data_IF_974641995555
#
_entry.id   IF_974641995555
#
_cell.length_a   1.000
_cell.length_b   1.000
_cell.length_c   1.000
_cell.angle_alpha   90.00
_cell.angle_beta   90.00
_cell.angle_gamma   90.00
#
_symmetry.space_group_name_H-M   'P 1'
#
loop_
_entity.id
_entity.type
_entity.pdbx_description
1 polymer ?
#
# COMPACT_ATOMS: atom_id res chain seq x y z
N UNK A 1 -24.99 -14.10 -3.43
CA UNK A 1 -24.82 -13.72 -3.91
C UNK A 1 -23.33 -13.31 -4.05
N UNK A 2 -23.34 -13.01 -4.09
CA UNK A 2 -22.94 -12.98 -4.65
C UNK A 2 -22.45 -12.40 -4.98
N UNK A 3 -22.27 -12.05 -4.71
CA UNK A 3 -21.42 -11.07 -5.20
C UNK A 3 -20.53 -11.18 -6.19
N UNK A 4 -20.63 -11.48 -6.91
CA UNK A 4 -20.02 -11.44 -7.69
C UNK A 4 -19.33 -10.20 -8.19
N UNK A 5 -18.33 -10.51 -8.96
CA UNK A 5 -17.93 -9.66 -9.73
C UNK A 5 -16.80 -8.36 -8.69
N UNK A 6 -17.36 -8.09 -7.30
CA UNK A 6 -17.07 -7.38 -6.31
C UNK A 6 -16.35 -7.95 -5.93
N UNK A 7 -15.01 -7.30 -5.94
CA UNK A 7 -13.76 -7.91 -5.26
C UNK A 7 -14.01 -7.97 -4.01
N UNK A 8 -13.53 -8.77 -2.82
CA UNK A 8 -13.68 -8.74 -1.38
C UNK A 8 -12.75 -7.26 -0.88
N UNK A 9 -13.25 -6.61 -0.19
CA UNK A 9 -12.36 -5.15 0.40
C UNK A 9 -11.43 -5.67 1.87
N UNK A 10 -10.35 -5.10 1.23
CA UNK A 10 -9.01 -5.96 2.22
C UNK A 10 -8.74 -4.72 3.28
N UNK A 11 -8.66 -5.62 4.33
CA UNK A 11 -8.29 -4.81 5.70
C UNK A 11 -6.90 -4.55 6.20
N UNK A 12 -6.46 -6.07 5.88
CA UNK A 12 -5.31 -6.67 6.87
C UNK A 12 -4.06 -5.69 5.69
N UNK A 13 -3.15 -4.79 6.65
CA UNK A 13 -1.70 -4.85 6.11
C UNK A 13 -0.58 -5.52 6.23
N UNK A 14 0.43 -6.34 5.55
CA UNK A 14 1.56 -6.78 6.54
C UNK A 14 3.00 -5.55 5.49
N UNK A 15 3.54 -5.48 6.62
CA UNK A 15 4.91 -5.37 5.73
C UNK A 15 5.81 -5.85 5.93
N UNK A 16 6.45 -5.91 4.81
CA UNK A 16 7.90 -7.00 4.24
C UNK A 16 8.40 -6.62 5.63
N UNK A 17 10.14 -7.81 5.34
CA UNK A 17 11.50 -7.22 6.21
C UNK A 17 12.04 -6.64 5.22
N UNK A 18 11.84 -6.33 3.97
CA UNK A 18 12.34 -5.10 2.77
C UNK A 18 11.76 -3.92 3.51
N UNK A 19 10.72 -3.88 3.65
CA UNK A 19 10.30 -2.84 3.60
C UNK A 19 10.17 -1.81 4.92
N UNK A 20 10.29 -3.15 5.70
CA UNK A 20 10.73 -2.51 7.53
C UNK A 20 12.34 -2.33 7.07
N UNK A 21 13.07 -2.56 6.86
CA UNK A 21 14.32 -2.19 6.36
C UNK A 21 14.56 -0.73 5.85
N UNK A 22 13.13 -0.75 4.45
CA UNK A 22 13.47 1.32 4.19
C UNK A 22 13.09 1.93 4.96
N UNK A 23 12.11 1.37 5.97
CA UNK A 23 11.66 2.47 7.12
C UNK A 23 12.72 2.93 7.97
N UNK A 24 13.66 2.14 8.23
CA UNK A 24 14.98 2.77 9.61
C UNK A 24 15.80 3.89 8.24
N UNK A 25 15.71 3.79 7.37
CA UNK A 25 15.87 4.99 6.21
C UNK A 25 15.40 5.96 5.89
N UNK A 26 14.06 6.16 6.58
CA UNK A 26 13.39 7.44 5.80
C UNK A 26 12.94 8.65 6.93
N UNK A 27 13.10 9.81 6.72
CA UNK A 27 12.68 10.63 7.98
C UNK A 27 11.16 9.76 8.65
N UNK A 28 11.22 10.50 9.94
CA UNK A 28 9.94 9.85 10.65
C UNK A 28 8.71 10.23 10.31
N UNK A 29 8.34 11.39 9.40
CA UNK A 29 7.27 11.88 8.94
C UNK A 29 6.90 10.73 8.09
N UNK A 30 7.85 10.12 7.08
CA UNK A 30 7.50 9.29 6.10
C UNK A 30 7.13 8.50 6.78
N UNK A 31 7.26 7.17 7.63
CA UNK A 31 7.00 6.23 8.46
C UNK A 31 5.36 6.52 8.96
N UNK A 32 5.28 7.46 9.79
CA UNK A 32 4.46 8.13 10.02
C UNK A 32 2.85 8.41 9.49
N UNK A 33 3.24 8.74 7.74
CA UNK A 33 2.43 8.84 6.62
C UNK A 33 2.07 7.55 6.20
N UNK A 34 2.88 6.62 6.63
CA UNK A 34 2.55 5.37 6.23
C UNK A 34 1.76 4.76 7.08
N UNK A 35 2.10 4.74 8.15
CA UNK A 35 1.05 4.03 9.43
C UNK A 35 -0.09 4.71 9.51
N UNK A 36 -0.39 5.89 8.54
CA UNK A 36 -1.54 6.75 8.75
C UNK A 36 -2.31 6.02 7.52
N UNK A 37 -1.69 5.62 6.49
CA UNK A 37 -2.24 4.78 5.08
C UNK A 37 -2.69 3.11 5.89
N UNK A 38 -2.09 2.74 6.70
CA UNK A 38 -2.39 1.45 7.16
C UNK A 38 -3.51 1.25 8.36
N UNK A 39 -3.61 2.32 8.91
CA UNK A 39 -4.49 2.92 10.40
C UNK A 39 -6.27 2.99 8.83
N UNK A 40 -5.75 3.43 7.61
CA UNK A 40 -7.13 4.10 7.12
C UNK A 40 -7.15 2.69 6.63
N UNK A 41 -6.54 1.90 5.82
CA UNK A 41 -6.61 0.50 5.47
C UNK A 41 -7.57 -0.62 6.25
N UNK A 42 -6.57 -0.86 7.61
CA UNK A 42 -7.30 -1.16 8.67
C UNK A 42 -8.71 -0.84 9.05
N UNK A 43 -9.03 0.23 8.89
CA UNK A 43 -10.40 0.76 9.31
C UNK A 43 -11.42 0.87 7.93
N UNK A 44 -11.53 1.54 7.31
CA UNK A 44 -11.97 1.61 5.87
C UNK A 44 -12.24 0.60 4.81
N UNK A 45 -11.24 -0.38 4.92
CA UNK A 45 -10.67 -1.08 3.98
C UNK A 45 -10.28 -0.53 2.44
N UNK A 46 -9.40 -0.97 1.95
CA UNK A 46 -8.44 -0.78 0.71
C UNK A 46 -9.33 -0.24 -0.07
N UNK A 47 -11.06 -0.75 -0.77
CA UNK A 47 -11.12 -0.10 -1.75
C UNK A 47 -11.69 1.48 -1.54
N UNK A 48 -12.15 1.93 0.06
CA UNK A 48 -11.91 3.43 0.32
C UNK A 48 -10.49 4.23 0.49
N UNK A 49 -10.07 3.84 0.75
CA UNK A 49 -8.25 4.40 0.87
C UNK A 49 -7.93 4.95 -0.30
N UNK A 50 -7.76 3.44 -1.17
CA UNK A 50 -7.49 3.84 -3.17
C UNK A 50 -8.10 5.22 -3.65
N UNK A 51 -9.65 5.40 -3.15
CA UNK A 51 -10.24 6.92 -3.57
C UNK A 51 -9.55 8.16 -3.33
N UNK A 52 -8.69 8.26 -1.90
CA UNK A 52 -8.54 9.35 -1.42
C UNK A 52 -7.06 10.22 -1.93
N UNK A 53 -7.53 11.03 -2.68
CA UNK A 53 -6.77 11.52 -3.42
C UNK A 53 -5.51 11.62 -3.04
N UNK A 54 -5.23 12.26 -1.86
CA UNK A 54 -3.83 12.80 -1.33
C UNK A 54 -2.73 11.88 -1.73
N UNK A 55 -3.38 10.11 -1.18
CA UNK A 55 -2.13 9.07 -1.38
C UNK A 55 -1.89 8.91 -3.07
N UNK A 56 -2.70 9.27 -4.15
CA UNK A 56 -2.34 9.31 -5.09
C UNK A 56 -1.77 7.70 -5.85
N UNK A 57 -2.98 6.80 -5.40
CA UNK A 57 -2.82 5.50 -5.19
C UNK A 57 -2.97 4.79 -7.30
N UNK A 58 -2.00 4.76 -7.40
CA UNK A 58 -1.79 4.31 -8.91
C UNK A 58 -0.97 2.83 -9.12
N UNK A 59 -1.26 2.07 -10.30
CA UNK A 59 -1.15 0.72 -10.46
C UNK A 59 0.25 1.27 -11.71
N UNK A 60 1.46 0.25 -11.45
CA UNK A 60 2.31 0.35 -11.94
C UNK A 60 2.44 -0.69 -13.28
N UNK A 61 3.29 -0.42 -14.02
CA UNK A 61 3.41 -0.85 -15.11
C UNK A 61 4.81 -1.25 -15.66
N UNK A 62 4.79 -2.26 -16.81
CA UNK A 62 5.77 -3.07 -17.32
C UNK A 62 6.19 -4.20 -16.29
N UNK A 63 7.51 -4.43 -15.93
CA UNK A 63 7.74 -5.62 -14.98
C UNK A 63 7.32 -5.81 -13.84
N UNK A 64 6.66 -4.53 -13.49
CA UNK A 64 6.01 -4.25 -12.23
C UNK A 64 4.63 -4.58 -12.11
N UNK A 65 3.78 -4.92 -13.26
CA UNK A 65 2.68 -5.15 -13.45
C UNK A 65 1.63 -5.88 -12.09
N UNK A 66 0.54 -5.26 -11.51
CA UNK A 66 -0.02 -6.23 -10.47
C UNK A 66 0.32 -5.51 -8.86
N UNK A 67 1.65 -4.47 -9.14
CA UNK A 67 2.13 -3.51 -8.26
C UNK A 67 1.22 -2.30 -8.12
N UNK A 68 1.41 -1.28 -6.97
CA UNK A 68 0.73 -0.30 -7.09
C UNK A 68 1.52 0.61 -5.79
N UNK A 69 1.62 1.98 -6.65
CA UNK A 69 2.35 2.73 -5.38
C UNK A 69 0.96 3.92 -4.81
N UNK A 70 1.86 4.37 -3.55
CA UNK A 70 1.38 5.59 -2.88
C UNK A 70 2.22 6.77 -2.57
N UNK A 71 2.03 7.84 -2.79
CA UNK A 71 2.70 8.74 -2.51
C UNK A 71 2.43 8.76 -0.95
N UNK A 72 3.27 9.39 -0.43
CA UNK A 72 3.64 9.71 1.11
C UNK A 72 4.39 11.00 1.47
N UNK A 73 4.92 11.73 0.42
CA UNK A 73 5.38 12.81 0.18
C UNK A 73 5.70 13.19 -1.24
N UNK A 74 6.31 14.56 -1.70
CA UNK A 74 6.58 14.40 -3.27
C UNK A 74 7.73 13.69 -3.52
N UNK A 75 8.90 13.35 -2.62
CA UNK A 75 10.14 12.63 -2.39
C UNK A 75 9.85 10.82 -2.22
N UNK A 76 8.75 10.91 -1.34
CA UNK A 76 8.80 9.17 -1.14
C UNK A 76 7.29 8.82 -1.38
N UNK A 77 7.41 6.91 -2.08
CA UNK A 77 6.57 6.77 -1.82
C UNK A 77 6.83 4.83 -1.76
N UNK A 78 5.90 4.43 -1.32
CA UNK A 78 5.51 3.13 -0.73
C UNK A 78 5.00 2.69 -2.23
N UNK A 79 5.42 1.28 -2.35
CA UNK A 79 4.84 0.09 -3.31
C UNK A 79 4.17 -1.40 -2.36
N UNK A 80 3.27 -1.51 -2.93
CA UNK A 80 2.36 -2.98 -2.35
C UNK A 80 2.03 -3.04 -3.39
N UNK A 81 1.37 -4.78 -2.93
CA UNK A 81 0.70 -5.67 -3.52
C UNK A 81 -0.45 -6.33 -2.93
N UNK A 82 -1.37 -7.05 -3.90
CA UNK A 82 -2.32 -8.11 -2.76
C UNK A 82 -1.58 -8.81 -3.01
N UNK A 83 -1.40 -9.76 -1.90
CA UNK A 83 -1.04 -11.00 -1.29
C UNK A 83 -2.06 -11.92 -1.18
N UNK A 84 -1.53 -12.91 -0.34
CA UNK A 84 -2.66 -13.85 0.54
C UNK A 84 -2.06 -14.43 1.30
N UNK A 85 -2.89 -14.83 2.46
CA UNK A 85 -2.42 -15.36 4.00
C UNK A 85 -3.57 -16.71 3.98
N UNK A 86 -2.86 -17.50 3.34
CA UNK A 86 -4.21 -18.90 3.48
C UNK A 86 -5.57 -18.36 2.40
N UNK A 87 -6.45 -18.11 2.94
CA UNK A 87 -7.41 -17.65 1.62
C UNK A 87 -7.67 -16.82 1.99
N UNK A 88 -7.47 -15.37 3.21
CA UNK A 88 -7.43 -13.72 3.05
C UNK A 88 -6.56 -13.42 2.18
N UNK A 89 -7.27 -12.73 1.16
CA UNK A 89 -6.14 -11.75 0.62
C UNK A 89 -5.50 -10.38 1.63
N UNK A 90 -4.46 -9.73 1.36
CA UNK A 90 -3.75 -8.99 2.20
C UNK A 90 -2.79 -8.09 1.69
N UNK A 91 -2.80 -7.13 2.22
CA UNK A 91 -1.92 -5.92 1.42
C UNK A 91 -0.57 -6.10 2.29
N UNK A 92 0.25 -6.26 1.11
CA UNK A 92 1.76 -6.15 1.17
C UNK A 92 2.50 -5.11 0.97
N UNK A 93 3.34 -4.80 1.67
CA UNK A 93 4.32 -3.69 1.73
C UNK A 93 5.26 -3.88 1.45
N UNK A 94 5.52 -3.67 -0.37
CA UNK A 94 7.02 -4.67 -0.52
C UNK A 94 8.13 -3.31 -0.57
N UNK A 95 8.29 -2.10 -0.73
CA UNK A 95 9.49 -1.31 0.00
C UNK A 95 8.26 0.05 -0.29
N UNK A 96 9.76 0.88 0.60
CA UNK A 96 9.47 2.35 1.05
C UNK A 96 10.66 2.82 0.37
N UNK A 97 10.48 3.63 -0.41
CA UNK A 97 11.72 4.41 -1.45
C UNK A 97 11.63 6.01 -1.90
N UNK A 98 12.72 6.44 -2.15
CA UNK A 98 13.00 7.71 -2.81
C UNK A 98 12.35 7.95 -4.43
N UNK A 99 11.03 8.61 -4.65
CA UNK A 99 10.68 8.71 -5.56
C UNK A 99 11.65 9.80 -6.90
N UNK A 100 12.33 9.27 -7.87
CA UNK A 100 13.55 9.95 -8.35
C UNK A 100 12.68 10.49 -9.45
N UNK A 101 12.89 11.44 -9.85
CA UNK A 101 12.17 12.09 -10.76
C UNK A 101 13.27 12.74 -12.38
#
# INVERSE_FOLDING_TARGET
MKSSGIGVNIYTVIITKSAKRDLQKVPAYIALKLAAWIEAVSHDGLIEVRKIPGFHDEPLRGNRVGQRSIRLSKAYRAIYEIGKSGEMEIVEILEVNKHDY
#
